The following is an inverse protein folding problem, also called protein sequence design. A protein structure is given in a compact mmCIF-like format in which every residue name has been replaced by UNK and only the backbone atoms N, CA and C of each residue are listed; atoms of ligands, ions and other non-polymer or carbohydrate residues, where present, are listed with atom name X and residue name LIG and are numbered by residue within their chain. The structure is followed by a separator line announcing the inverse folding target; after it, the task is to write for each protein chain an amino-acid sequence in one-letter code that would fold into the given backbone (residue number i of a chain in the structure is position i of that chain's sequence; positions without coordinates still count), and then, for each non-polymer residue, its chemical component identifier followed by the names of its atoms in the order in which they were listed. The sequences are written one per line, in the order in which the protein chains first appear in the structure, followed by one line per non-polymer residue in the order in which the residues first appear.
data_IF_881760746337
#
_entry.id   IF_881760746337
#
_cell.length_a   1.000
_cell.length_b   1.000
_cell.length_c   1.000
_cell.angle_alpha   90.00
_cell.angle_beta   90.00
_cell.angle_gamma   90.00
#
_symmetry.space_group_name_H-M   'P 1'
#
loop_
_entity.id
_entity.type
_entity.pdbx_description
1 polymer ?
#
# COMPACT_ATOMS: atom_id res chain seq x y z
N UNK A 1 2.54 -49.20 -33.19
CA UNK A 1 2.05 -49.09 -34.48
C UNK A 1 2.29 -47.30 -33.81
N UNK A 2 3.30 -46.68 -34.49
CA UNK A 2 3.74 -45.25 -34.60
C UNK A 2 3.09 -44.64 -35.23
N UNK A 3 2.09 -43.63 -33.95
CA UNK A 3 1.52 -42.69 -34.97
C UNK A 3 1.98 -41.23 -35.32
N UNK A 4 3.21 -40.89 -35.79
CA UNK A 4 3.91 -40.00 -35.98
C UNK A 4 2.96 -38.65 -36.14
N UNK A 5 2.45 -37.55 -35.31
CA UNK A 5 1.40 -36.45 -35.79
C UNK A 5 2.50 -35.67 -35.91
N UNK A 6 2.94 -35.02 -37.58
CA UNK A 6 3.40 -33.97 -37.93
C UNK A 6 2.70 -32.81 -36.99
N UNK A 7 2.75 -32.36 -36.39
CA UNK A 7 2.08 -30.96 -35.90
C UNK A 7 2.66 -29.78 -36.63
N UNK A 8 2.07 -29.63 -37.90
CA UNK A 8 2.82 -28.33 -38.99
C UNK A 8 2.08 -27.16 -37.78
N UNK A 9 2.77 -26.93 -36.80
CA UNK A 9 3.16 -25.56 -36.75
C UNK A 9 3.09 -24.23 -37.36
N UNK A 10 2.34 -23.97 -38.33
CA UNK A 10 2.03 -22.86 -38.94
C UNK A 10 1.94 -21.17 -38.20
N UNK A 11 3.42 -21.37 -38.11
CA UNK A 11 3.43 -19.48 -37.42
C UNK A 11 3.34 -18.55 -38.30
N UNK A 12 2.13 -18.33 -38.54
CA UNK A 12 1.44 -17.13 -39.03
C UNK A 12 1.94 -15.73 -38.15
N UNK A 13 3.32 -15.73 -38.42
CA UNK A 13 3.70 -14.43 -37.64
C UNK A 13 2.91 -12.97 -38.78
N UNK A 14 1.89 -12.97 -38.14
CA UNK A 14 1.12 -11.59 -38.13
C UNK A 14 1.92 -10.50 -38.10
N UNK A 15 2.48 -10.20 -38.59
CA UNK A 15 3.41 -8.53 -38.13
C UNK A 15 2.02 -7.58 -38.09
N UNK A 16 1.74 -7.49 -36.49
CA UNK A 16 0.94 -6.36 -36.16
C UNK A 16 1.14 -5.35 -36.48
N UNK A 17 0.96 -4.47 -37.26
CA UNK A 17 1.08 -3.19 -37.24
C UNK A 17 0.78 -2.09 -36.66
N UNK A 18 2.05 -1.64 -36.04
CA UNK A 18 1.72 -0.22 -34.46
C UNK A 18 0.90 0.58 -34.90
N UNK A 19 -0.27 1.15 -34.10
CA UNK A 19 -1.53 1.53 -33.78
C UNK A 19 -1.04 3.16 -33.61
N UNK A 20 -1.80 3.98 -34.25
CA UNK A 20 -1.32 5.21 -33.56
C UNK A 20 -1.93 5.05 -32.11
N UNK A 21 -1.40 5.70 -31.07
CA UNK A 21 -2.32 5.81 -29.26
C UNK A 21 -3.15 7.33 -29.46
N UNK A 22 -4.17 6.94 -28.59
CA UNK A 22 -4.78 8.37 -28.43
C UNK A 22 -4.52 9.38 -27.84
N UNK A 23 -4.54 10.35 -27.80
CA UNK A 23 -4.12 11.70 -26.51
C UNK A 23 -4.37 11.06 -25.34
N UNK A 24 -5.27 10.78 -25.02
CA UNK A 24 -5.77 9.89 -23.51
C UNK A 24 -4.68 9.19 -23.07
N UNK A 25 -4.38 8.25 -23.92
CA UNK A 25 -3.30 6.86 -23.46
C UNK A 25 -2.45 7.92 -22.89
N UNK A 26 -1.68 8.48 -24.35
CA UNK A 26 -0.28 9.37 -24.03
C UNK A 26 -0.02 9.91 -22.65
N UNK A 27 -1.27 10.87 -22.61
CA UNK A 27 -1.56 11.22 -21.16
C UNK A 27 -1.44 10.44 -20.08
N UNK A 28 -2.62 9.45 -19.73
CA UNK A 28 -2.13 8.48 -19.06
C UNK A 28 -0.41 7.89 -19.11
N UNK A 29 -0.03 7.17 -20.00
CA UNK A 29 1.39 6.48 -19.65
C UNK A 29 2.25 7.47 -19.64
N UNK A 30 2.18 9.27 -19.64
CA UNK A 30 2.68 10.08 -19.07
C UNK A 30 3.07 10.38 -17.19
N UNK A 31 1.18 10.29 -17.16
CA UNK A 31 1.19 9.73 -15.15
C UNK A 31 1.66 8.56 -14.86
N UNK A 32 1.43 7.86 -15.61
CA UNK A 32 2.53 6.37 -14.70
C UNK A 32 3.92 6.09 -14.89
N UNK A 33 4.25 7.15 -15.84
CA UNK A 33 5.93 7.49 -16.06
C UNK A 33 6.37 8.03 -14.74
N UNK A 34 5.64 8.81 -14.34
CA UNK A 34 5.78 9.80 -12.78
C UNK A 34 5.70 9.53 -11.50
N UNK A 35 4.30 8.00 -11.29
CA UNK A 35 4.56 7.41 -10.57
C UNK A 35 5.44 5.79 -10.81
N UNK A 36 6.00 5.68 -12.00
CA UNK A 36 7.46 4.77 -11.72
C UNK A 36 8.66 5.69 -11.66
N UNK A 37 8.79 6.97 -11.34
CA UNK A 37 9.65 7.52 -10.82
C UNK A 37 9.94 7.50 -9.51
N UNK A 38 8.75 8.10 -9.18
CA UNK A 38 8.38 7.87 -7.45
C UNK A 38 8.36 6.83 -6.81
N UNK A 39 7.48 5.77 -7.37
CA UNK A 39 7.77 4.24 -6.68
C UNK A 39 9.45 3.31 -6.94
N UNK A 40 9.80 3.81 -8.08
CA UNK A 40 11.59 4.02 -8.05
C UNK A 40 12.25 3.76 -6.79
N UNK A 41 12.18 5.72 -6.51
CA UNK A 41 12.79 6.38 -5.72
C UNK A 41 12.42 5.78 -3.97
N UNK A 42 11.08 5.05 -3.91
CA UNK A 42 10.68 4.82 -2.76
C UNK A 42 11.44 3.26 -2.36
N UNK A 43 11.35 2.55 -3.44
CA UNK A 43 11.87 1.54 -3.20
C UNK A 43 13.24 1.35 -3.02
N UNK A 44 14.22 2.41 -3.47
CA UNK A 44 15.51 2.74 -3.25
C UNK A 44 15.63 3.48 -1.64
N UNK A 45 14.99 4.04 -1.10
CA UNK A 45 14.88 4.24 -0.24
C UNK A 45 14.99 3.18 0.94
N UNK A 46 13.35 3.12 1.02
CA UNK A 46 13.06 1.53 1.68
C UNK A 46 14.74 0.39 1.90
N UNK A 47 15.06 -0.19 0.46
CA UNK A 47 15.72 -1.21 0.88
C UNK A 47 17.20 -0.18 1.48
N UNK A 48 17.88 1.03 1.14
CA UNK A 48 19.05 1.44 1.63
C UNK A 48 18.39 2.12 3.25
N UNK A 49 17.12 1.89 3.60
CA UNK A 49 17.29 1.51 5.11
C UNK A 49 17.21 0.88 6.57
N UNK A 50 17.49 -0.61 5.46
CA UNK A 50 17.29 -1.65 6.01
C UNK A 50 18.81 -1.33 6.93
N UNK A 51 18.65 -2.15 8.22
CA UNK A 51 19.20 -2.17 9.95
C UNK A 51 19.53 -0.60 9.95
N UNK A 52 19.31 0.59 9.49
CA UNK A 52 19.69 1.76 10.12
C UNK A 52 18.84 1.96 11.68
N UNK A 53 19.80 1.79 12.51
CA UNK A 53 19.20 2.04 13.97
C UNK A 53 18.07 3.42 14.10
N UNK A 54 17.12 3.38 14.73
CA UNK A 54 16.19 4.81 14.98
C UNK A 54 15.23 4.54 15.92
N UNK A 55 15.06 5.85 16.73
CA UNK A 55 14.24 6.32 17.85
C UNK A 55 12.65 5.27 17.41
N UNK A 56 12.23 5.08 18.75
CA UNK A 56 10.43 4.31 18.25
C UNK A 56 9.96 4.98 17.65
N UNK A 57 10.03 6.78 17.44
CA UNK A 57 8.98 7.34 16.17
C UNK A 57 9.66 7.03 14.71
N UNK A 58 11.28 7.31 14.23
CA UNK A 58 11.86 6.65 13.69
C UNK A 58 11.60 5.35 12.95
N UNK A 59 11.19 4.61 13.76
CA UNK A 59 11.01 2.86 13.52
C UNK A 59 9.60 2.95 13.03
N UNK A 60 8.44 3.64 13.66
CA UNK A 60 6.95 3.74 12.97
C UNK A 60 7.25 4.15 11.97
N UNK A 61 7.31 4.98 11.29
CA UNK A 61 7.68 6.07 10.19
C UNK A 61 8.54 5.19 9.29
N UNK A 62 9.22 4.55 9.46
CA UNK A 62 9.60 3.21 8.59
C UNK A 62 8.53 2.30 8.74
N UNK A 63 8.24 1.87 9.57
CA UNK A 63 7.06 0.30 8.78
C UNK A 63 5.98 1.24 8.09
N UNK A 64 5.15 2.81 8.44
CA UNK A 64 4.75 3.01 7.85
C UNK A 64 4.86 3.14 6.28
N UNK A 65 6.42 3.97 5.97
CA UNK A 65 6.72 4.01 4.62
C UNK A 65 6.77 2.88 4.28
N UNK A 66 7.71 1.63 4.54
CA UNK A 66 7.70 0.34 3.69
C UNK A 66 6.53 0.02 3.44
N UNK A 67 5.50 -0.23 4.09
CA UNK A 67 3.84 -0.14 3.81
C UNK A 67 3.42 0.44 2.58
N UNK A 68 3.21 1.54 2.32
CA UNK A 68 3.32 2.72 1.91
C UNK A 68 4.05 1.76 0.34
N UNK A 69 5.52 1.93 -0.14
CA UNK A 69 6.08 1.39 -0.47
C UNK A 69 5.49 0.01 -1.08
N UNK A 70 5.25 -1.29 -0.51
CA UNK A 70 4.25 -2.46 -0.70
C UNK A 70 3.44 -2.17 -1.33
N UNK A 71 2.02 -1.29 -0.92
CA UNK A 71 0.95 -0.91 -1.85
C UNK A 71 1.10 -0.11 -2.88
N UNK A 72 2.08 0.82 -2.70
CA UNK A 72 2.71 1.39 -4.39
C UNK A 72 3.12 0.01 -5.41
N UNK A 73 3.80 -1.04 -5.16
CA UNK A 73 4.63 -1.79 -5.49
C UNK A 73 3.20 -3.08 -6.37
N UNK A 74 1.86 -2.84 -5.22
CA UNK A 74 1.03 -3.94 -5.76
C UNK A 74 0.04 -2.98 -6.40
N UNK A 75 -0.38 -1.73 -6.54
CA UNK A 75 -0.58 -0.87 -7.07
C UNK A 75 -0.07 -1.08 -8.98
N UNK A 76 1.08 -0.91 -8.86
CA UNK A 76 2.10 -0.72 -10.26
C UNK A 76 1.64 -2.06 -11.18
N UNK A 77 1.34 -3.43 -10.33
CA UNK A 77 0.72 -4.64 -11.00
C UNK A 77 -0.49 -4.81 -11.74
N UNK A 78 -1.30 -3.78 -11.21
CA UNK A 78 -2.44 -3.64 -11.44
C UNK A 78 -2.91 -2.36 -12.54
N UNK A 79 -1.90 -1.29 -12.62
CA UNK A 79 -2.01 -0.65 -13.62
C UNK A 79 -2.08 -1.09 -15.04
N UNK A 80 -3.21 -0.77 -15.81
CA UNK A 80 -2.94 -0.71 -17.00
C UNK A 80 -1.58 -0.25 -17.84
N UNK A 81 -0.67 -1.33 -19.08
CA UNK A 81 0.12 -0.34 -19.24
C UNK A 81 -0.39 -0.86 -20.85
N UNK A 82 -0.92 0.28 -21.61
CA UNK A 82 -1.38 0.09 -23.19
C UNK A 82 -0.08 0.48 -23.82
N UNK A 83 0.23 0.08 -24.71
CA UNK A 83 1.12 -0.33 -25.90
C UNK A 83 1.14 0.10 -27.43
N UNK A 84 2.02 0.14 -28.12
CA UNK A 84 1.47 0.94 -29.46
C UNK A 84 0.87 -0.82 -30.19
N UNK A 85 0.77 -1.64 -29.39
CA UNK A 85 0.02 -3.30 -29.93
C UNK A 85 -1.02 -3.34 -29.05
N UNK A 86 -1.20 -2.71 -28.03
CA UNK A 86 -2.56 -3.22 -26.96
C UNK A 86 -3.45 -1.70 -26.79
N UNK A 87 -4.49 -2.10 -26.77
CA UNK A 87 -4.83 -0.99 -26.37
C UNK A 87 -5.50 -0.66 -24.83
N UNK A 88 -5.51 0.61 -24.70
CA UNK A 88 -6.11 1.19 -23.04
C UNK A 88 -7.57 0.39 -23.24
N UNK A 89 -8.01 -0.92 -22.26
CA UNK A 89 -9.29 -1.51 -22.44
C UNK A 89 -9.77 -1.06 -20.78
N UNK A 90 -10.70 0.19 -21.18
CA UNK A 90 -10.84 0.99 -19.94
C UNK A 90 -12.26 -0.45 -19.43
N UNK A 91 -12.38 -1.11 -19.97
CA UNK A 91 -13.55 -2.24 -19.40
C UNK A 91 -13.76 -3.19 -18.65
N UNK A 92 -11.57 -3.53 -18.31
CA UNK A 92 -11.81 -4.64 -17.62
C UNK A 92 -10.62 -3.70 -16.82
N UNK A 93 -10.79 -2.58 -16.41
CA UNK A 93 -10.42 -1.97 -15.46
C UNK A 93 -10.66 -2.48 -14.10
N UNK A 94 -10.58 -2.96 -12.88
CA UNK A 94 -11.10 -2.83 -12.00
C UNK A 94 -10.47 -1.32 -11.08
N UNK A 95 -11.11 -0.59 -11.45
CA UNK A 95 -11.68 0.66 -10.71
C UNK A 95 -11.97 0.95 -9.05
N UNK A 96 -12.60 -0.24 -8.67
CA UNK A 96 -13.00 -0.59 -7.60
C UNK A 96 -11.34 -0.58 -6.74
N UNK A 97 -10.64 -1.73 -7.16
CA UNK A 97 -9.38 -1.75 -6.51
C UNK A 97 -8.59 -0.53 -6.95
N UNK A 98 -8.48 -0.32 -7.84
CA UNK A 98 -7.13 1.06 -8.16
C UNK A 98 -7.71 2.17 -6.88
N UNK A 99 -8.95 2.66 -6.68
CA UNK A 99 -9.28 3.45 -5.88
C UNK A 99 -9.30 3.60 -4.53
N UNK A 100 -9.49 1.88 -3.60
CA UNK A 100 -9.07 1.52 -3.06
C UNK A 100 -7.54 1.45 -2.57
N UNK A 101 -6.66 1.13 -3.55
CA UNK A 101 -5.48 1.52 -3.26
C UNK A 101 -4.74 3.07 -3.27
N UNK A 102 -5.32 3.87 -3.70
CA UNK A 102 -5.31 5.02 -4.15
C UNK A 102 -5.56 5.69 -2.30
N UNK A 103 -6.88 5.37 -2.23
CA UNK A 103 -7.30 5.86 -0.66
C UNK A 103 -6.13 5.20 0.42
N UNK A 104 -6.20 4.04 0.38
CA UNK A 104 -4.85 3.51 1.14
C UNK A 104 -3.59 4.06 1.30
N UNK A 105 -3.16 4.71 0.10
CA UNK A 105 -1.53 5.46 -0.17
C UNK A 105 -1.78 6.72 0.17
N UNK A 106 -3.01 7.53 0.23
CA UNK A 106 -3.46 8.38 0.60
C UNK A 106 -3.55 8.53 2.55
N UNK A 107 -4.42 7.53 2.54
CA UNK A 107 -4.32 7.60 4.50
C UNK A 107 -2.93 7.67 5.00
N UNK A 108 -1.96 6.53 4.39
CA UNK A 108 -0.73 6.18 4.76
C UNK A 108 -0.12 7.13 4.64
N UNK A 109 0.24 7.95 3.54
CA UNK A 109 0.93 9.29 3.79
C UNK A 109 0.47 10.23 4.88
N UNK A 110 -1.03 10.31 4.62
CA UNK A 110 -1.39 11.49 5.82
C UNK A 110 -0.89 10.86 7.50
N UNK A 111 -0.91 9.49 7.23
CA UNK A 111 -0.48 8.58 8.73
C UNK A 111 1.25 9.07 8.81
N UNK A 112 1.92 8.89 8.16
CA UNK A 112 3.10 8.84 7.89
C UNK A 112 3.58 10.42 8.09
N UNK A 113 3.42 11.35 7.33
CA UNK A 113 3.09 13.09 7.96
C UNK A 113 3.01 12.80 9.90
N UNK A 114 1.86 12.94 10.20
CA UNK A 114 1.44 13.11 10.98
C UNK A 114 1.76 12.22 12.75
N UNK A 115 2.56 11.32 12.15
CA UNK A 115 3.50 9.94 13.48
C UNK A 115 4.92 10.51 12.92
N UNK A 116 5.21 10.97 11.72
CA UNK A 116 6.91 10.54 11.31
C UNK A 116 7.60 11.60 11.10
N UNK A 117 6.64 12.83 10.53
CA UNK A 117 7.52 13.73 9.62
C UNK A 117 7.28 15.30 10.40
N UNK A 118 5.91 15.38 11.00
CA UNK A 118 5.76 16.64 11.41
C UNK A 118 6.15 16.77 12.35
N UNK A 119 6.71 18.53 12.77
CA UNK A 119 7.70 18.83 13.71
C UNK A 119 7.08 19.28 15.09
N UNK A 120 7.03 17.96 16.09
CA UNK A 120 6.45 17.95 17.33
C UNK A 120 7.37 17.48 18.54
N UNK A 121 6.78 17.71 19.74
CA UNK A 121 7.41 17.29 20.52
C UNK A 121 7.72 15.21 21.07
N UNK A 122 8.73 15.11 21.35
CA UNK A 122 8.65 13.89 21.95
C UNK A 122 7.53 13.44 22.56
N UNK A 123 7.40 13.94 23.55
CA UNK A 123 5.84 13.85 24.30
C UNK A 123 4.51 13.56 23.22
N UNK A 124 4.04 14.62 22.85
CA UNK A 124 3.66 15.05 21.91
C UNK A 124 3.30 14.00 20.94
N UNK A 125 4.40 13.06 20.50
CA UNK A 125 4.72 11.70 19.56
C UNK A 125 3.94 10.71 20.42
N UNK A 126 4.56 10.51 21.45
CA UNK A 126 4.05 9.03 22.44
C UNK A 126 2.47 9.49 22.64
N UNK A 127 2.19 10.87 23.17
CA UNK A 127 0.40 11.16 23.17
C UNK A 127 -0.54 10.22 21.93
N UNK A 128 0.26 11.28 20.96
CA UNK A 128 -0.21 10.33 19.66
C UNK A 128 -0.51 9.12 19.25
N UNK A 129 0.45 8.27 19.62
CA UNK A 129 0.87 6.62 19.50
C UNK A 129 0.14 6.37 20.47
N UNK A 130 -0.17 6.42 21.71
CA UNK A 130 -1.01 5.89 22.77
C UNK A 130 -2.17 5.86 22.61
N UNK A 131 -2.84 7.13 22.06
CA UNK A 131 -4.11 7.26 21.21
C UNK A 131 -4.13 6.76 19.99
N UNK A 132 -3.57 6.32 19.44
CA UNK A 132 -3.57 5.09 18.12
C UNK A 132 -3.76 3.72 18.65
N UNK A 133 -2.45 3.31 19.82
CA UNK A 133 -3.00 2.16 20.18
C UNK A 133 -4.08 1.93 20.96
N UNK A 134 -4.41 2.87 21.73
CA UNK A 134 -5.58 3.00 22.15
C UNK A 134 -7.45 2.18 21.47
N UNK A 135 -7.08 3.40 20.05
CA UNK A 135 -8.29 3.46 19.13
C UNK A 135 -8.16 1.71 19.15
N UNK A 136 -6.88 1.08 18.19
CA UNK A 136 -6.91 -0.04 17.67
C UNK A 136 -7.31 -1.27 19.10
N UNK A 137 -6.90 -1.56 20.11
CA UNK A 137 -7.14 -2.23 21.04
C UNK A 137 -8.49 -2.40 21.12
N UNK A 138 -9.59 -1.44 21.25
CA UNK A 138 -10.57 -0.77 20.94
C UNK A 138 -11.48 -1.85 19.89
N UNK A 139 -10.85 -1.64 19.26
CA UNK A 139 -11.77 -2.35 17.99
C UNK A 139 -11.21 -3.87 17.96
N UNK A 140 -9.70 -4.43 17.71
CA UNK A 140 -9.84 -5.68 18.42
C UNK A 140 -10.34 -6.14 19.45
N UNK A 141 -11.00 -5.47 20.31
CA UNK A 141 -11.45 -6.11 20.95
C UNK A 141 -12.75 -6.42 20.90
N UNK A 142 -13.76 -5.58 20.10
CA UNK A 142 -15.07 -5.41 19.16
C UNK A 142 -14.87 -6.72 18.03
N UNK A 143 -14.16 -6.76 17.25
CA UNK A 143 -13.83 -7.70 16.38
C UNK A 143 -13.82 -9.07 17.21
N UNK A 144 -13.04 -9.36 18.58
CA UNK A 144 -12.76 -10.58 18.87
C UNK A 144 -13.98 -11.14 19.61
N UNK A 145 -14.60 -9.77 20.23
CA UNK A 145 -16.31 -10.07 20.92
C UNK A 145 -16.99 -10.76 19.87
N UNK A 146 -17.39 -10.56 18.70
CA UNK A 146 -17.81 -10.58 17.52
C UNK A 146 -17.62 -11.95 17.41
N UNK A 147 -16.23 -12.77 17.24
CA UNK A 147 -15.75 -13.85 17.16
C UNK A 147 -15.96 -14.86 18.12
N UNK A 148 -16.64 -14.70 19.24
CA UNK A 148 -17.13 -15.24 20.44
C UNK A 148 -15.31 -16.13 21.03
N UNK A 149 -14.21 -15.46 20.96
CA UNK A 149 -12.84 -15.78 21.24
C UNK A 149 -12.98 -15.82 23.26
N UNK A 150 -12.41 -16.98 23.42
CA UNK A 150 -11.75 -16.89 24.23
C UNK A 150 -10.56 -15.89 24.80
N UNK A 151 -10.78 -15.84 26.38
CA UNK A 151 -9.74 -14.97 26.60
C UNK A 151 -9.28 -12.78 26.32
N UNK A 152 -11.28 -13.14 26.65
CA UNK A 152 -11.04 -11.35 26.53
C UNK A 152 -11.08 -10.70 27.83
N UNK A 153 -10.93 -10.96 28.74
CA UNK A 153 -10.79 -10.65 30.22
C UNK A 153 -9.42 -9.58 30.09
N UNK A 154 -8.67 -10.07 29.31
CA UNK A 154 -6.77 -9.46 29.52
C UNK A 154 -7.15 -8.32 28.41
N UNK A 155 -7.84 -8.31 27.47
CA UNK A 155 -8.07 -7.03 26.81
C UNK A 155 -9.08 -6.07 27.36
N UNK A 156 -9.74 -6.72 28.20
CA UNK A 156 -11.23 -5.61 28.82
C UNK A 156 -10.23 -5.02 30.15
N UNK A 157 -8.90 -5.47 31.00
CA UNK A 157 -8.69 -4.87 31.73
C UNK A 157 -7.38 -4.03 31.10
N UNK A 158 -7.10 -4.02 30.02
CA UNK A 158 -5.79 -3.53 29.67
C UNK A 158 -6.42 -2.31 29.21
N UNK A 159 -7.53 -1.77 28.53
CA UNK A 159 -8.07 -0.72 27.63
C UNK A 159 -8.04 0.27 28.94
N UNK A 160 -8.86 0.32 30.40
CA UNK A 160 -8.83 1.34 31.14
C UNK A 160 -7.58 1.81 31.92
N UNK A 161 -6.39 0.79 31.98
CA UNK A 161 -4.56 1.19 32.09
C UNK A 161 -4.51 2.16 31.24
N UNK A 162 -4.68 2.44 29.97
CA UNK A 162 -4.50 2.62 28.94
C UNK A 162 -5.26 3.92 28.87
N UNK A 163 -6.25 3.98 29.36
CA UNK A 163 -6.69 5.61 29.15
C UNK A 163 -6.44 6.53 30.46
N UNK A 164 -6.33 5.19 31.46
CA UNK A 164 -5.72 6.37 32.95
C UNK A 164 -4.12 6.93 32.16
N UNK A 165 -3.29 6.16 31.19
CA UNK A 165 -2.10 6.90 31.18
C UNK A 165 -2.26 7.84 30.29
N UNK A 166 -2.98 7.67 29.31
CA UNK A 166 -3.39 8.94 28.41
C UNK A 166 -3.59 10.07 29.07
N UNK A 167 -4.93 10.27 30.10
CA UNK A 167 -4.87 10.73 30.96
C UNK A 167 -4.21 11.76 31.44
N UNK A 168 -2.83 10.83 32.07
CA UNK A 168 -1.71 11.41 32.62
C UNK A 168 -0.72 12.22 32.16
N UNK A 169 -0.90 12.10 30.80
CA UNK A 169 -0.14 12.80 30.15
C UNK A 169 -0.18 14.26 29.56
N UNK A 170 -2.05 14.44 29.68
CA UNK A 170 -2.34 15.81 28.98
C UNK A 170 -2.30 16.10 30.06
#
# INVERSE_FOLDING_TARGET
LNYNIKLNTLTMKHKIKPRVQSELELSFLAEVKKYDNVLNATKFISRNQHGIMTTGRGLRATRIFTRQTVLGVSLDKILPRPTKYTHLDLFNWDVVSLAAFARNILEGYLSFHYFGIEDISDEEAELRFLILQLHRNIEWFEIRKLNDEDNLEEFEKGIPEQKERIKNQI
#
